data_IF_098668860725
#
_entry.id   IF_098668860725
#
_cell.length_a   1.000
_cell.length_b   1.000
_cell.length_c   1.000
_cell.angle_alpha   90.00
_cell.angle_beta   90.00
_cell.angle_gamma   90.00
#
_symmetry.space_group_name_H-M   'P 1'
#
loop_
_entity.id
_entity.type
_entity.pdbx_description
1 polymer ?
#
# COMPACT_ATOMS: atom_id res chain seq x y z
N UNK A 1 -4.79 55.90 1.78
CA UNK A 1 -4.29 55.09 2.39
C UNK A 1 -5.25 53.98 2.28
N UNK A 2 -4.98 52.75 1.90
CA UNK A 2 -5.53 51.73 2.22
C UNK A 2 -6.14 51.29 4.18
N UNK A 3 -6.81 50.96 4.30
CA UNK A 3 -7.47 50.73 5.41
C UNK A 3 -7.04 49.67 6.36
N UNK A 4 -6.81 49.88 7.23
CA UNK A 4 -5.51 48.52 8.36
C UNK A 4 -6.78 47.10 8.09
N UNK A 5 -7.59 47.40 7.77
CA UNK A 5 -8.66 46.14 7.58
C UNK A 5 -8.54 45.28 6.23
N UNK A 6 -8.69 46.23 5.37
CA UNK A 6 -8.05 46.16 3.72
C UNK A 6 -6.66 45.05 3.98
N UNK A 7 -5.96 46.18 4.62
CA UNK A 7 -4.27 45.10 4.45
C UNK A 7 -4.38 44.01 5.18
N UNK A 8 -5.30 43.76 5.67
CA UNK A 8 -5.33 42.66 7.10
C UNK A 8 -6.15 41.48 6.45
N UNK A 9 -6.78 41.82 5.74
CA UNK A 9 -7.97 40.75 4.54
C UNK A 9 -6.85 40.49 3.39
N UNK A 10 -6.06 41.37 2.71
CA UNK A 10 -5.25 40.97 1.69
C UNK A 10 -4.30 39.87 2.39
N UNK A 11 -3.69 40.39 3.44
CA UNK A 11 -2.73 39.20 4.52
C UNK A 11 -3.32 38.14 4.65
N UNK A 12 -4.53 38.33 4.74
CA UNK A 12 -4.97 36.67 4.77
C UNK A 12 -5.42 35.61 3.67
N UNK A 13 -5.54 36.57 2.71
CA UNK A 13 -6.15 36.20 1.24
C UNK A 13 -4.76 35.55 0.84
N UNK A 14 -3.35 36.48 1.20
CA UNK A 14 -2.05 35.97 0.68
C UNK A 14 -1.67 35.14 1.06
N UNK A 15 -2.11 34.36 2.51
CA UNK A 15 -1.98 33.73 3.59
C UNK A 15 -2.50 32.57 2.84
N UNK A 16 -4.03 32.75 2.02
CA UNK A 16 -4.45 31.62 1.96
C UNK A 16 -4.59 31.27 0.60
N UNK A 17 -3.51 31.57 -0.06
CA UNK A 17 -2.60 31.10 -1.02
C UNK A 17 -1.60 30.06 -0.66
N UNK A 18 -2.33 29.30 0.64
CA UNK A 18 -1.41 28.11 0.74
C UNK A 18 -1.31 27.03 -0.80
N UNK A 19 -0.50 27.46 -1.37
CA UNK A 19 -0.16 26.08 -2.14
C UNK A 19 -0.73 24.81 -2.39
N UNK A 20 -1.86 24.78 -2.47
CA UNK A 20 -2.83 23.36 -2.88
C UNK A 20 -1.67 22.55 -2.59
N UNK A 21 -1.29 21.67 -1.52
CA UNK A 21 -0.20 21.03 -1.51
C UNK A 21 -0.72 19.53 -2.16
N UNK A 22 -0.63 19.22 -3.33
CA UNK A 22 -1.65 18.01 -3.99
C UNK A 22 -0.41 17.16 -3.20
N UNK A 23 -1.29 15.86 -3.35
CA UNK A 23 -1.20 14.89 -2.76
C UNK A 23 0.08 14.01 -3.76
N UNK A 24 -0.73 13.94 -5.06
CA UNK A 24 0.19 13.49 -5.82
C UNK A 24 1.11 14.91 -6.74
N UNK A 25 2.35 15.10 -7.22
CA UNK A 25 2.82 16.52 -8.22
C UNK A 25 2.01 16.25 -9.32
N UNK A 26 1.71 17.81 -9.98
CA UNK A 26 1.36 17.74 -11.06
C UNK A 26 1.91 17.64 -11.99
N UNK A 27 2.99 17.03 -12.08
CA UNK A 27 3.51 16.11 -12.83
C UNK A 27 2.77 14.44 -13.36
N UNK A 28 2.48 14.20 -11.98
CA UNK A 28 2.04 12.64 -12.30
C UNK A 28 0.59 13.03 -12.61
N UNK A 29 -0.30 13.71 -11.59
CA UNK A 29 -1.53 14.10 -11.94
C UNK A 29 -1.84 14.00 -13.80
N UNK A 30 -1.11 14.75 -13.98
CA UNK A 30 -1.06 15.15 -15.40
C UNK A 30 -0.98 13.86 -16.43
N UNK A 31 0.20 13.28 -16.33
CA UNK A 31 0.32 11.91 -17.10
C UNK A 31 -0.34 10.75 -16.72
N UNK A 32 -1.16 10.54 -15.47
CA UNK A 32 -2.26 9.79 -15.48
C UNK A 32 -3.39 10.28 -16.16
N UNK A 33 -3.71 11.74 -15.95
CA UNK A 33 -5.02 12.23 -16.68
C UNK A 33 -5.03 11.91 -18.23
N UNK A 34 -3.76 12.01 -18.63
CA UNK A 34 -3.04 11.91 -20.15
C UNK A 34 -3.34 10.78 -20.57
N UNK A 35 -2.90 9.65 -19.68
CA UNK A 35 -2.92 7.97 -20.68
C UNK A 35 -3.86 7.31 -20.18
N UNK A 36 -4.90 8.04 -18.63
CA UNK A 36 -6.15 7.15 -18.33
C UNK A 36 -7.12 8.23 -18.66
N UNK A 37 -7.41 8.78 -17.42
CA UNK A 37 -8.53 9.98 -17.37
C UNK A 37 -8.58 10.30 -16.20
N UNK A 38 -9.65 11.33 -15.54
CA UNK A 38 -9.58 12.09 -15.08
C UNK A 38 -10.01 11.38 -13.50
N UNK A 39 -10.90 10.75 -13.75
CA UNK A 39 -11.65 9.67 -12.52
C UNK A 39 -10.78 8.30 -12.29
N UNK A 40 -9.84 8.17 -13.20
CA UNK A 40 -8.35 7.61 -12.66
C UNK A 40 -7.85 8.46 -11.67
N UNK A 41 -7.07 9.38 -12.03
CA UNK A 41 -6.13 10.37 -11.15
C UNK A 41 -6.90 10.31 -9.70
N UNK A 42 -8.52 10.77 -9.69
CA UNK A 42 -8.80 11.31 -8.51
C UNK A 42 -9.18 9.87 -7.75
N UNK A 43 -9.37 8.81 -8.56
CA UNK A 43 -8.66 7.01 -7.38
C UNK A 43 -7.83 6.95 -6.64
N UNK A 44 -7.17 7.80 -7.31
CA UNK A 44 -5.21 7.10 -6.88
C UNK A 44 -4.70 8.39 -5.83
N UNK A 45 -5.28 9.70 -6.81
CA UNK A 45 -4.68 10.93 -5.49
C UNK A 45 -5.33 11.22 -3.92
N UNK A 46 -6.82 10.57 -3.89
CA UNK A 46 -7.29 10.36 -3.02
C UNK A 46 -7.17 11.46 -1.93
N UNK A 47 -7.49 12.97 -2.74
CA UNK A 47 -7.84 13.99 -2.02
C UNK A 47 -9.06 14.24 -0.95
N UNK A 48 -9.89 13.13 -1.19
CA UNK A 48 -11.51 13.00 -0.54
C UNK A 48 -10.97 12.16 1.05
N UNK A 49 -9.53 11.69 1.49
CA UNK A 49 -9.30 11.43 2.26
C UNK A 49 -8.13 12.39 2.91
N UNK A 50 -7.98 13.40 2.68
CA UNK A 50 -7.25 14.29 3.56
C UNK A 50 -6.52 15.11 2.34
N UNK A 51 -5.50 16.28 3.06
CA UNK A 51 -5.35 17.12 2.30
C UNK A 51 -3.65 17.14 2.64
N UNK A 52 -2.58 17.10 1.61
CA UNK A 52 -0.81 17.11 1.74
C UNK A 52 -0.61 15.40 1.02
N UNK A 53 0.10 15.04 2.14
CA UNK A 53 0.28 13.43 2.37
C UNK A 53 -0.71 12.07 2.85
N UNK A 54 -1.50 12.63 2.97
CA UNK A 54 -3.01 11.91 3.92
C UNK A 54 -3.34 11.07 2.71
N UNK A 55 -3.97 11.65 1.95
CA UNK A 55 -4.61 10.74 0.78
C UNK A 55 -3.48 9.56 0.28
N UNK A 56 -2.62 10.62 -0.68
CA UNK A 56 -1.25 10.03 -1.35
C UNK A 56 -0.24 10.22 -1.68
N UNK A 57 0.55 10.04 -2.32
CA UNK A 57 2.17 10.93 -2.45
C UNK A 57 2.60 10.04 -3.37
N UNK A 58 3.19 11.30 -4.31
CA UNK A 58 4.41 10.38 -5.55
C UNK A 58 4.42 11.61 -6.93
N UNK A 59 5.02 10.90 -7.62
CA UNK A 59 5.35 11.24 -8.78
C UNK A 59 6.73 12.57 -8.82
N UNK A 60 7.24 13.10 -9.94
CA UNK A 60 8.51 14.13 -10.15
C UNK A 60 7.62 15.39 -10.00
N UNK A 61 8.98 16.16 -9.86
CA UNK A 61 8.45 17.76 -9.65
C UNK A 61 8.04 18.39 -11.00
N UNK A 62 9.22 17.59 -12.20
CA UNK A 62 9.36 18.04 -13.55
C UNK A 62 9.32 17.16 -14.25
N UNK A 63 9.96 16.97 -15.79
CA UNK A 63 10.60 16.25 -16.83
C UNK A 63 12.36 16.06 -16.20
N UNK A 64 12.73 17.06 -15.78
CA UNK A 64 14.14 17.36 -14.97
C UNK A 64 14.37 16.38 -14.12
N UNK A 65 13.38 15.57 -13.48
CA UNK A 65 14.07 14.47 -12.09
C UNK A 65 14.26 13.15 -12.73
N UNK A 66 15.48 12.87 -12.36
CA UNK A 66 16.07 11.73 -13.10
C UNK A 66 16.03 10.99 -11.75
N UNK A 67 14.78 9.62 -11.87
CA UNK A 67 14.65 8.66 -10.95
C UNK A 67 16.39 7.51 -11.50
N UNK A 68 16.74 7.73 -9.75
CA UNK A 68 18.22 6.82 -9.92
C UNK A 68 18.16 5.71 -9.11
N UNK A 69 17.11 5.53 -8.22
CA UNK A 69 16.60 4.41 -7.70
C UNK A 69 15.68 3.84 -8.74
N UNK A 70 14.38 2.10 -7.99
CA UNK A 70 13.72 2.11 -8.48
C UNK A 70 12.72 2.26 -7.34
N UNK A 71 11.48 2.82 -8.47
CA UNK A 71 10.16 3.29 -7.63
C UNK A 71 9.77 2.52 -6.60
N UNK A 72 9.61 2.91 -5.02
CA UNK A 72 9.01 2.21 -3.76
C UNK A 72 7.24 2.35 -3.52
N UNK A 73 6.57 1.44 -3.96
CA UNK A 73 5.36 1.18 -3.71
C UNK A 73 4.99 1.40 -2.39
N UNK A 74 4.36 2.11 -1.31
CA UNK A 74 3.88 2.40 0.07
C UNK A 74 2.27 1.68 0.05
N UNK A 75 1.64 0.56 0.28
CA UNK A 75 -0.07 0.37 0.11
C UNK A 75 -0.25 0.06 1.85
N UNK A 76 -0.71 0.72 2.58
CA UNK A 76 -0.88 0.75 3.83
C UNK A 76 -2.11 -0.41 4.48
N UNK A 77 -2.19 -0.32 4.91
CA UNK A 77 -3.30 -1.48 5.93
C UNK A 77 -4.75 -1.09 5.62
N UNK A 78 -5.82 -2.03 6.16
CA UNK A 78 -7.18 -1.68 5.69
C UNK A 78 -7.61 -0.34 6.80
N UNK A 79 -8.59 0.15 6.89
CA UNK A 79 -8.68 1.04 7.48
C UNK A 79 -7.36 2.57 7.92
N UNK A 80 -6.26 2.06 7.16
CA UNK A 80 -5.28 3.29 7.41
C UNK A 80 -5.08 4.03 6.17
N UNK A 81 -4.67 5.48 5.94
CA UNK A 81 -4.07 6.17 4.61
C UNK A 81 -2.70 6.16 4.52
N UNK A 82 -1.82 6.33 3.20
CA UNK A 82 -1.18 7.11 3.07
C UNK A 82 0.01 7.66 4.25
N UNK A 83 -0.60 8.35 4.76
CA UNK A 83 0.12 9.44 5.75
C UNK A 83 0.96 8.12 6.64
N UNK A 84 0.38 7.19 7.30
CA UNK A 84 0.90 6.03 8.17
C UNK A 84 2.46 5.87 7.47
N UNK A 85 2.77 6.21 6.12
CA UNK A 85 3.91 5.96 5.57
C UNK A 85 4.57 7.08 5.41
N UNK A 86 4.35 8.32 6.18
CA UNK A 86 5.54 9.69 6.14
C UNK A 86 6.48 9.78 6.90
N UNK A 87 6.72 8.72 7.88
CA UNK A 87 8.36 8.78 8.29
C UNK A 87 8.96 7.58 8.11
N UNK A 88 8.62 6.68 7.14
CA UNK A 88 9.14 5.98 6.03
C UNK A 88 9.66 6.83 5.13
N UNK A 89 8.34 7.04 4.47
CA UNK A 89 9.01 8.30 3.18
C UNK A 89 10.15 9.27 3.81
N UNK A 90 9.93 10.06 4.55
CA UNK A 90 10.84 10.74 4.82
C UNK A 90 12.56 10.06 5.46
N UNK A 91 12.42 8.83 5.96
CA UNK A 91 13.69 7.92 6.16
C UNK A 91 13.99 7.76 4.89
N UNK A 92 13.39 7.14 4.11
CA UNK A 92 14.23 6.75 2.58
C UNK A 92 14.80 8.26 2.12
N UNK A 93 13.76 9.61 1.87
CA UNK A 93 14.59 10.57 1.65
C UNK A 93 15.88 11.37 2.49
N UNK A 94 16.08 11.09 3.25
CA UNK A 94 17.18 11.52 4.28
C UNK A 94 18.31 10.52 3.80
N UNK A 95 18.14 9.07 3.41
CA UNK A 95 18.98 8.53 3.22
C UNK A 95 19.26 8.10 1.38
N UNK A 96 18.70 9.26 0.62
CA UNK A 96 19.41 9.45 -0.38
C UNK A 96 18.08 9.09 -1.76
N UNK A 97 16.88 8.40 -1.19
CA UNK A 97 15.89 8.50 -2.46
C UNK A 97 15.14 10.01 -2.45
N UNK A 98 14.79 10.12 -3.96
CA UNK A 98 14.20 11.25 -4.18
C UNK A 98 12.75 10.90 -3.68
N UNK A 99 12.01 12.22 -3.70
CA UNK A 99 10.49 12.25 -3.35
C UNK A 99 9.91 11.34 -4.99
N UNK A 100 10.08 11.82 -5.79
CA UNK A 100 9.67 11.60 -7.30
C UNK A 100 10.26 9.59 -7.27
N UNK A 101 10.63 8.98 -6.34
CA UNK A 101 11.32 7.67 -6.33
C UNK A 101 9.92 6.95 -5.45
N UNK A 102 9.23 7.93 -4.44
CA UNK A 102 8.28 7.31 -3.57
C UNK A 102 7.20 7.41 -3.47
N UNK A 103 6.00 6.71 -3.91
CA UNK A 103 4.84 6.77 -4.01
C UNK A 103 3.50 5.89 -3.27
N UNK A 104 2.39 6.26 -2.80
CA UNK A 104 1.46 5.73 -2.24
C UNK A 104 0.26 6.46 -2.33
N UNK A 105 -1.05 5.18 -2.30
CA UNK A 105 -2.37 5.48 -2.41
C UNK A 105 -3.11 4.89 -1.28
N UNK A 106 -3.70 5.59 -0.64
CA UNK A 106 -5.14 5.21 -0.41
C UNK A 106 -6.17 4.52 -0.73
N UNK A 107 -6.67 3.59 -0.09
CA UNK A 107 -7.97 2.66 -0.88
C UNK A 107 -8.98 2.41 0.38
N UNK A 108 -10.19 2.38 -0.22
CA UNK A 108 -11.50 2.35 0.21
C UNK A 108 -11.90 3.95 0.43
N UNK A 109 -12.06 3.86 1.88
CA UNK A 109 -13.12 4.62 2.46
C UNK A 109 -11.95 5.71 3.71
N UNK A 110 -10.87 5.36 3.46
CA UNK A 110 -9.57 5.91 4.58
C UNK A 110 -10.68 5.75 6.15
N UNK A 111 -10.72 4.40 6.37
CA UNK A 111 -11.41 4.04 7.91
C UNK A 111 -12.69 4.66 7.98
N UNK A 112 -13.73 4.58 7.26
CA UNK A 112 -15.15 4.58 7.78
C UNK A 112 -15.57 3.47 8.03
N UNK A 113 -15.22 2.27 7.03
CA UNK A 113 -15.75 1.27 7.31
C UNK A 113 -15.29 0.50 8.30
N UNK A 114 -15.94 0.76 9.27
CA UNK A 114 -15.83 -0.53 11.01
C UNK A 114 -15.03 -2.03 10.26
N UNK A 115 -13.79 -2.15 11.50
CA UNK A 115 -13.29 -3.31 10.86
C UNK A 115 -14.12 -4.81 10.48
N UNK A 116 -15.22 -4.63 11.65
CA UNK A 116 -16.17 -6.02 11.46
C UNK A 116 -16.79 -6.43 10.17
N UNK A 117 -16.84 -5.34 9.09
CA UNK A 117 -17.60 -5.00 7.90
C UNK A 117 -16.49 -4.93 6.75
N UNK A 118 -14.82 -4.99 7.18
CA UNK A 118 -14.20 -4.98 6.48
C UNK A 118 -14.00 -5.98 5.37
N UNK A 119 -14.02 -5.97 4.14
CA UNK A 119 -13.99 -6.78 3.55
C UNK A 119 -12.80 -7.11 2.06
N UNK A 120 -12.25 -8.15 1.48
CA UNK A 120 -11.20 -8.24 0.21
C UNK A 120 -11.90 -8.28 -0.82
N UNK A 121 -12.57 -6.92 -1.21
CA UNK A 121 -13.15 -6.38 -2.27
C UNK A 121 -12.53 -6.07 -3.50
N UNK A 122 -13.38 -6.60 -5.12
CA UNK A 122 -12.59 -6.66 -5.99
C UNK A 122 -12.02 -5.39 -6.44
N UNK A 123 -13.02 -4.01 -6.13
CA UNK A 123 -12.63 -3.24 -6.12
C UNK A 123 -11.50 -2.54 -5.85
N UNK A 124 -11.13 -3.01 -4.79
CA UNK A 124 -9.65 -2.39 -4.51
C UNK A 124 -8.66 -3.02 -4.78
N UNK A 125 -8.87 -4.18 -4.55
CA UNK A 125 -7.61 -5.41 -5.84
C UNK A 125 -7.41 -4.88 -6.87
N UNK A 126 -8.12 -3.99 -7.53
CA UNK A 126 -8.47 -3.05 -8.90
C UNK A 126 -7.79 -1.57 -8.66
N UNK A 127 -8.15 -1.13 -8.04
CA UNK A 127 -7.23 -0.32 -7.57
C UNK A 127 -6.07 -0.49 -7.52
N UNK A 128 -5.51 -1.18 -6.28
CA UNK A 128 -4.34 -1.15 -6.42
C UNK A 128 -3.14 -1.91 -7.69
N UNK A 129 -3.99 -2.95 -8.38
CA UNK A 129 -3.41 -3.64 -9.66
C UNK A 129 -3.29 -2.51 -10.61
N UNK A 130 -4.03 -1.71 -11.02
CA UNK A 130 -4.62 -0.15 -11.53
C UNK A 130 -2.64 0.50 -11.36
N UNK A 131 -2.55 1.09 -9.51
CA UNK A 131 -1.62 2.27 -9.40
C UNK A 131 -0.65 1.43 -9.95
N UNK A 132 -0.09 -0.17 -9.54
CA UNK A 132 1.26 -0.43 -9.57
C UNK A 132 1.64 -0.51 -10.96
N UNK A 133 0.91 -0.59 -12.05
CA UNK A 133 0.81 -0.70 -13.47
C UNK A 133 0.84 0.78 -14.10
N UNK A 134 0.46 2.11 -13.00
CA UNK A 134 0.94 3.42 -13.73
C UNK A 134 2.23 4.03 -13.21
N UNK A 135 2.61 3.37 -11.79
CA UNK A 135 3.69 3.86 -11.33
C UNK A 135 5.39 2.95 -12.27
N UNK A 136 5.20 1.86 -12.15
CA UNK A 136 5.70 0.89 -13.01
C UNK A 136 6.01 1.68 -14.58
N UNK A 137 4.76 2.04 -15.32
CA UNK A 137 4.90 2.76 -16.74
C UNK A 137 5.08 4.05 -16.36
N UNK A 138 4.80 4.99 -15.40
CA UNK A 138 5.43 6.64 -15.17
C UNK A 138 7.05 6.21 -15.14
N UNK A 139 7.40 5.61 -14.49
CA UNK A 139 8.70 5.31 -13.58
C UNK A 139 9.48 4.87 -15.20
N UNK A 140 9.42 3.82 -16.00
CA UNK A 140 9.73 3.51 -16.78
C UNK A 140 10.89 1.84 -15.79
N UNK A 141 10.17 1.44 -15.15
CA UNK A 141 11.44 0.41 -14.50
C UNK A 141 10.19 -0.26 -13.47
N UNK A 142 10.66 -1.51 -12.89
CA UNK A 142 10.37 -2.64 -11.80
C UNK A 142 9.78 -1.66 -10.90
N UNK A 143 8.98 -1.76 -9.54
CA UNK A 143 8.50 -1.29 -8.57
C UNK A 143 8.92 -2.29 -7.89
N UNK A 144 9.55 -1.79 -6.33
CA UNK A 144 9.40 -2.33 -5.06
C UNK A 144 8.52 -2.12 -4.14
N UNK A 145 7.69 -2.85 -3.47
CA UNK A 145 6.36 -2.88 -2.84
C UNK A 145 6.63 -3.13 -1.40
N UNK A 146 6.30 -2.35 -0.33
CA UNK A 146 6.11 -2.41 0.52
C UNK A 146 4.63 -1.76 1.17
N UNK A 147 4.14 -3.23 1.40
CA UNK A 147 2.66 -3.21 2.62
C UNK A 147 2.74 -3.71 4.39
N UNK A 148 1.41 -2.91 4.38
CA UNK A 148 1.52 -3.70 5.75
C UNK A 148 0.39 -4.21 5.79
N UNK A 149 0.40 -4.82 7.32
CA UNK A 149 -0.98 -5.55 7.95
C UNK A 149 -1.94 -5.58 6.75
N UNK A 150 -3.28 -5.39 6.93
CA UNK A 150 -4.65 -5.66 5.81
C UNK A 150 -4.06 -5.60 4.44
N UNK A 151 -3.14 -5.11 4.10
CA UNK A 151 -2.85 -4.66 2.90
C UNK A 151 -2.15 -5.78 2.04
N UNK A 152 -1.21 -6.52 2.74
CA UNK A 152 -0.45 -7.58 2.05
C UNK A 152 -1.24 -8.58 1.51
N UNK A 153 -2.83 -9.00 1.69
CA UNK A 153 -3.51 -10.02 0.85
C UNK A 153 -4.17 -9.33 -0.42
N UNK A 154 -4.65 -7.79 -0.64
CA UNK A 154 -4.84 -6.97 -1.58
C UNK A 154 -3.99 -6.58 -2.58
N UNK A 155 -2.60 -6.69 -1.94
CA UNK A 155 -1.09 -6.20 -3.03
C UNK A 155 -0.96 -7.99 -3.42
N UNK A 156 -1.47 -8.86 -2.85
CA UNK A 156 -0.85 -10.34 -3.03
C UNK A 156 -1.73 -10.64 -4.38
N UNK A 157 -2.95 -10.43 -4.41
CA UNK A 157 -3.97 -10.84 -5.16
C UNK A 157 -3.85 -9.98 -6.67
N UNK A 158 -3.57 -8.44 -5.63
CA UNK A 158 -3.33 -7.52 -7.05
C UNK A 158 -2.41 -7.65 -8.30
N UNK A 159 -1.05 -8.67 -7.99
CA UNK A 159 -0.09 -9.02 -8.58
C UNK A 159 -0.05 -10.71 -9.27
N UNK A 160 -1.37 -11.57 -8.40
CA UNK A 160 -1.46 -12.46 -9.05
C UNK A 160 -2.19 -12.72 -10.06
N UNK A 161 -3.29 -11.77 -9.87
CA UNK A 161 -4.38 -11.35 -11.34
C UNK A 161 -5.39 -13.11 -11.28
N UNK A 162 -5.74 -13.47 -12.31
CA UNK A 162 -7.05 -14.40 -12.33
C UNK A 162 -8.19 -13.41 -12.18
N UNK A 163 -9.09 -14.03 -11.71
CA UNK A 163 -10.42 -13.40 -11.37
C UNK A 163 -10.58 -13.20 -10.01
N UNK A 164 -11.50 -12.28 -9.45
CA UNK A 164 -11.75 -11.65 -8.28
C UNK A 164 -12.33 -12.43 -7.52
N UNK A 165 -12.37 -12.60 -6.47
CA UNK A 165 -12.94 -14.28 -5.62
C UNK A 165 -14.28 -13.72 -5.16
N UNK A 166 -14.69 -12.50 -4.79
CA UNK A 166 -16.11 -11.89 -4.27
C UNK A 166 -16.82 -11.84 -5.85
N UNK A 167 -16.54 -10.93 -6.69
CA UNK A 167 -17.18 -10.77 -8.31
C UNK A 167 -16.99 -11.90 -9.61
N UNK A 168 -16.08 -12.33 -8.88
CA UNK A 168 -15.58 -13.22 -10.62
C UNK A 168 -15.23 -12.24 -11.83
N UNK A 169 -14.94 -10.94 -11.74
CA UNK A 169 -14.53 -10.04 -12.86
C UNK A 169 -12.67 -9.76 -12.63
N UNK A 170 -12.62 -10.40 -13.88
CA UNK A 170 -11.33 -10.59 -14.61
C UNK A 170 -10.04 -9.79 -14.04
N UNK A 171 -9.21 -9.77 -13.41
CA UNK A 171 -8.08 -9.19 -13.39
C UNK A 171 -6.81 -9.23 -14.36
N UNK A 172 -6.66 -10.33 -14.79
CA UNK A 172 -6.04 -10.56 -15.80
C UNK A 172 -4.99 -11.60 -15.70
N UNK A 173 -3.56 -11.82 -16.48
CA UNK A 173 -2.50 -12.42 -16.38
C UNK A 173 -2.13 -11.91 -14.97
N UNK A 174 -1.17 -12.68 -14.16
CA UNK A 174 -0.63 -12.08 -13.17
C UNK A 174 0.58 -10.70 -13.85
N UNK A 175 0.77 -9.95 -12.66
CA UNK A 175 2.34 -8.72 -13.46
C UNK A 175 3.45 -9.18 -12.25
N UNK A 176 3.43 -10.07 -11.92
CA UNK A 176 4.78 -10.21 -11.37
C UNK A 176 5.96 -9.95 -11.87
N UNK A 177 6.26 -9.70 -13.06
CA UNK A 177 7.19 -9.18 -13.95
C UNK A 177 7.41 -7.52 -14.17
N UNK A 178 6.45 -6.75 -13.18
CA UNK A 178 6.69 -5.74 -12.81
C UNK A 178 7.26 -5.11 -11.66
N UNK A 179 7.73 -6.46 -10.40
CA UNK A 179 8.00 -6.36 -8.64
C UNK A 179 9.01 -6.89 -9.30
N UNK A 180 9.81 -5.71 -8.55
CA UNK A 180 11.27 -6.57 -8.19
C UNK A 180 11.14 -6.87 -6.78
N UNK A 181 10.84 -6.27 -5.73
CA UNK A 181 11.14 -6.91 -4.10
C UNK A 181 9.55 -6.23 -3.73
N UNK A 182 9.42 -7.72 -3.24
CA UNK A 182 8.07 -7.59 -2.52
C UNK A 182 7.82 -7.73 -1.27
N UNK A 183 7.90 -6.21 -0.14
CA UNK A 183 8.17 -6.23 1.23
C UNK A 183 6.10 -7.05 1.96
N UNK A 184 5.97 -7.42 2.69
CA UNK A 184 5.06 -6.83 4.31
C UNK A 184 5.36 -7.29 5.50
N UNK A 185 5.12 -6.10 5.94
CA UNK A 185 5.03 -5.73 7.64
C UNK A 185 3.65 -6.38 8.14
N UNK A 186 4.38 -6.80 8.76
CA UNK A 186 2.60 -7.86 9.99
C UNK A 186 1.96 -8.42 9.22
N UNK A 187 1.80 -8.55 7.49
CA UNK A 187 1.04 -9.07 6.91
C UNK A 187 -0.27 -10.12 7.16
N UNK A 188 -1.34 -10.02 6.97
CA UNK A 188 -2.40 -10.82 7.14
C UNK A 188 -2.21 -12.00 6.19
N UNK A 189 -0.91 -12.52 5.41
CA UNK A 189 -0.92 -13.40 4.42
C UNK A 189 -1.51 -14.60 4.17
N UNK A 190 -1.89 -15.03 5.61
CA UNK A 190 -2.65 -16.60 6.48
C UNK A 190 -3.88 -16.40 6.43
N UNK A 191 -4.48 -14.81 6.94
CA UNK A 191 -5.27 -14.39 7.17
C UNK A 191 -5.10 -14.24 8.59
N UNK A 192 -6.57 -13.67 9.39
CA UNK A 192 -6.29 -13.03 10.96
C UNK A 192 -6.90 -14.05 11.70
N UNK A 193 -5.95 -14.57 12.77
CA UNK A 193 -6.05 -15.89 13.88
C UNK A 193 -7.30 -15.83 14.62
N UNK A 194 -8.25 -14.35 14.76
CA UNK A 194 -9.80 -14.28 15.36
C UNK A 194 -10.54 -15.16 14.72
N UNK A 195 -10.14 -14.62 13.56
CA UNK A 195 -11.36 -15.00 11.73
C UNK A 195 -11.26 -16.82 12.18
N UNK A 196 -10.55 -17.43 13.25
CA UNK A 196 -10.48 -18.97 12.61
C UNK A 196 -11.48 -19.31 13.84
N UNK A 197 -11.99 -18.31 14.55
CA UNK A 197 -13.42 -18.90 15.33
C UNK A 197 -14.56 -17.63 15.02
N UNK A 198 -14.79 -16.69 14.29
CA UNK A 198 -15.39 -15.79 14.31
C UNK A 198 -15.91 -15.68 12.25
N UNK A 199 -15.52 -17.01 11.83
CA UNK A 199 -15.75 -16.58 10.54
C UNK A 199 -17.59 -16.95 10.19
N UNK A 200 -18.25 -17.76 10.96
CA UNK A 200 -19.63 -17.80 11.16
C UNK A 200 -20.80 -16.18 11.05
N UNK A 201 -19.78 -15.26 12.49
CA UNK A 201 -20.93 -13.89 12.57
C UNK A 201 -20.38 -12.78 12.28
N UNK A 202 -18.94 -12.88 11.69
CA UNK A 202 -18.18 -11.71 11.79
C UNK A 202 -17.66 -11.31 10.30
N UNK A 203 -18.51 -10.65 9.55
CA UNK A 203 -18.05 -10.21 8.14
C UNK A 203 -16.86 -10.34 7.54
N UNK A 204 -16.32 -9.34 8.36
CA UNK A 204 -14.16 -9.23 8.45
C UNK A 204 -13.74 -10.79 8.28
N UNK A 205 -14.73 -11.87 8.61
CA UNK A 205 -14.28 -12.85 8.80
C UNK A 205 -14.60 -14.06 8.11
N UNK A 206 -15.44 -13.63 6.99
CA UNK A 206 -16.00 -14.71 6.29
C UNK A 206 -15.29 -15.50 4.97
N UNK A 207 -15.82 -16.65 4.84
CA UNK A 207 -15.80 -17.77 4.15
C UNK A 207 -15.21 -17.44 2.15
N UNK A 208 -15.63 -16.09 1.92
CA UNK A 208 -15.72 -15.80 0.86
C UNK A 208 -14.00 -15.21 0.91
N UNK A 209 -13.89 -13.58 0.72
CA UNK A 209 -13.85 -12.90 0.83
C UNK A 209 -13.07 -12.14 2.29
N UNK A 210 -13.23 -12.64 3.20
CA UNK A 210 -12.67 -12.44 4.92
C UNK A 210 -11.52 -12.86 4.60
N UNK A 211 -11.20 -12.32 6.46
CA UNK A 211 -9.65 -13.01 6.85
C UNK A 211 -9.33 -14.37 6.98
N UNK A 212 -10.49 -15.35 7.14
CA UNK A 212 -10.37 -16.64 7.20
C UNK A 212 -10.03 -17.43 6.59
N UNK A 213 -8.55 -17.81 7.53
CA UNK A 213 -7.45 -19.03 6.66
C UNK A 213 -7.97 -19.41 5.48
N UNK A 214 -8.87 -20.44 5.64
CA UNK A 214 -9.72 -21.10 4.81
C UNK A 214 -10.54 -20.39 3.79
N UNK A 215 -10.91 -19.12 3.96
CA UNK A 215 -11.68 -18.02 3.34
C UNK A 215 -11.12 -18.63 1.30
N UNK A 216 -12.27 -18.26 0.44
CA UNK A 216 -11.53 -18.87 -0.71
C UNK A 216 -10.55 -17.66 -0.86
N UNK A 217 -10.50 -16.37 -0.64
CA UNK A 217 -9.33 -15.33 -0.94
C UNK A 217 -8.43 -15.95 -0.27
N UNK A 218 -8.26 -16.22 0.94
CA UNK A 218 -6.72 -16.83 1.34
C UNK A 218 -5.81 -17.73 1.05
N UNK A 219 -6.97 -18.65 0.68
CA UNK A 219 -6.43 -19.85 -0.09
C UNK A 219 -6.20 -20.13 -1.25
N UNK A 220 -6.82 -18.45 -2.26
CA UNK A 220 -6.37 -18.32 -3.53
C UNK A 220 -5.06 -17.73 -3.71
N UNK A 221 -4.49 -16.37 -3.08
CA UNK A 221 -3.14 -16.03 -2.67
C UNK A 221 -2.68 -16.98 -2.26
N UNK A 222 -2.44 -18.49 -1.80
CA UNK A 222 -1.61 -19.63 -1.38
C UNK A 222 -1.32 -20.21 -2.07
N UNK A 223 -2.35 -20.39 -3.03
CA UNK A 223 -2.34 -21.16 -3.79
C UNK A 223 -1.76 -22.16 -5.05
N UNK A 224 -0.85 -20.71 -4.94
CA UNK A 224 0.69 -20.91 -5.99
C UNK A 224 1.72 -21.88 -5.21
N UNK A 225 2.56 -22.45 -6.31
CA UNK A 225 3.85 -23.79 -5.98
C UNK A 225 4.82 -22.98 -5.92
N UNK A 226 5.29 -21.73 -6.29
CA UNK A 226 6.32 -20.49 -6.00
C UNK A 226 5.83 -18.97 -5.64
N UNK A 227 6.99 -18.72 -5.50
CA UNK A 227 6.80 -16.86 -5.10
C UNK A 227 6.49 -16.47 -6.55
N UNK A 228 5.32 -15.55 -6.85
CA UNK A 228 4.81 -14.97 -7.48
C UNK A 228 4.85 -13.56 -7.25
N UNK A 229 4.82 -13.13 -6.26
CA UNK A 229 4.49 -11.86 -5.73
C UNK A 229 5.91 -10.53 -6.73
N UNK A 230 6.95 -10.95 -7.01
CA UNK A 230 8.12 -10.36 -7.03
C UNK A 230 9.43 -11.24 -7.54
N UNK A 231 10.57 -10.76 -7.69
CA UNK A 231 11.96 -11.46 -7.82
C UNK A 231 12.36 -11.62 -6.42
N UNK A 232 12.54 -10.78 -5.64
CA UNK A 232 12.59 -11.05 -3.85
C UNK A 232 11.56 -10.59 -3.39
N UNK A 233 10.89 -11.61 -2.58
CA UNK A 233 10.29 -11.35 -1.54
C UNK A 233 10.29 -11.80 -0.08
N UNK A 234 10.02 -10.90 0.91
CA UNK A 234 10.33 -11.00 2.38
C UNK A 234 9.46 -10.38 2.95
N UNK A 235 9.39 -10.77 4.11
CA UNK A 235 7.72 -10.73 5.40
C UNK A 235 8.79 -10.13 6.73
N UNK A 236 8.36 -9.20 7.15
CA UNK A 236 8.23 -8.45 8.76
C UNK A 236 7.95 -9.71 9.59
N UNK A 237 7.70 -10.63 10.35
CA UNK A 237 6.94 -10.86 11.47
C UNK A 237 7.16 -10.29 12.91
N UNK A 238 6.01 -9.80 13.27
CA UNK A 238 6.42 -8.80 14.81
C UNK A 238 5.59 -10.49 15.58
N UNK A 239 6.68 -10.59 16.39
CA UNK A 239 6.68 -11.85 17.14
C UNK A 239 5.51 -11.34 18.44
N UNK A 240 5.39 -9.88 18.35
CA UNK A 240 4.20 -10.06 19.50
C UNK A 240 3.27 -9.10 19.40
N UNK A 241 3.12 -9.36 18.03
CA UNK A 241 1.71 -9.29 17.28
C UNK A 241 0.20 -10.29 17.80
N UNK A 242 -0.44 -9.27 18.41
CA UNK A 242 -1.70 -9.95 18.52
C UNK A 242 -3.08 -9.42 17.43
N UNK A 243 -2.88 -8.55 17.31
CA UNK A 243 -3.70 -7.83 15.92
C UNK A 243 -4.17 -9.09 14.34
N UNK A 244 -2.94 -9.34 14.02
CA UNK A 244 -2.98 -10.54 13.05
C UNK A 244 -2.75 -11.79 13.39
N UNK A 245 -2.20 -11.88 15.11
CA UNK A 245 -2.50 -13.05 15.58
C UNK A 245 -1.04 -14.52 14.79
N UNK A 246 -0.64 -15.12 15.71
CA UNK A 246 -0.09 -16.36 15.21
C UNK A 246 -0.24 -17.79 15.26
N UNK A 247 -1.31 -17.54 14.51
CA UNK A 247 -1.54 -19.41 14.73
C UNK A 247 -3.04 -19.10 13.97
N UNK A 248 -2.89 -19.11 12.09
CA UNK A 248 -3.84 -18.92 10.94
C UNK A 248 -3.62 -20.11 10.47
N UNK A 249 -4.32 -21.58 11.06
CA UNK A 249 -4.91 -22.68 10.44
C UNK A 249 -3.47 -23.34 10.50
N UNK A 250 -2.26 -23.75 11.48
CA UNK A 250 -1.20 -24.08 11.56
C UNK A 250 -0.07 -23.63 10.68
N UNK A 251 -0.13 -21.97 10.32
CA UNK A 251 1.04 -21.18 9.85
C UNK A 251 0.88 -19.87 10.91
N UNK A 252 1.92 -19.41 10.81
CA UNK A 252 1.99 -17.91 11.27
C UNK A 252 1.38 -17.06 10.19
N UNK A 253 0.76 -16.66 10.74
CA UNK A 253 -0.38 -15.51 10.19
C UNK A 253 0.20 -14.39 9.25
N UNK A 254 1.18 -13.81 9.50
CA UNK A 254 2.24 -13.21 8.61
C UNK A 254 3.26 -13.77 7.91
N UNK A 255 3.92 -15.07 8.16
CA UNK A 255 4.42 -15.58 7.46
C UNK A 255 3.95 -15.87 5.61
N UNK A 256 4.98 -15.62 4.53
CA UNK A 256 4.85 -15.13 3.35
C UNK A 256 5.52 -16.98 2.60
N UNK A 257 4.22 -17.26 2.21
CA UNK A 257 5.04 -18.89 1.60
C UNK A 257 5.83 -18.65 0.35
N UNK A 258 6.99 -19.19 0.25
CA UNK A 258 7.85 -19.17 -0.47
C UNK A 258 8.80 -17.79 -0.53
N UNK A 259 8.88 -17.09 0.70
CA UNK A 259 9.32 -15.80 0.66
C UNK A 259 10.90 -16.18 0.95
N UNK A 260 11.58 -15.11 0.15
CA UNK A 260 13.23 -15.08 0.17
C UNK A 260 13.25 -15.05 1.53
N UNK A 261 12.96 -14.39 2.23
CA UNK A 261 13.06 -14.37 3.60
C UNK A 261 11.77 -14.28 4.55
N UNK A 262 11.54 -14.90 5.52
CA UNK A 262 10.84 -14.27 6.70
C UNK A 262 11.22 -13.90 8.22
N UNK A 263 11.35 -12.46 8.18
CA UNK A 263 12.22 -11.84 9.26
C UNK A 263 11.86 -11.43 10.64
N UNK A 264 12.19 -12.13 11.61
CA UNK A 264 11.30 -11.98 12.87
C UNK A 264 11.75 -10.74 13.21
N UNK A 265 10.75 -9.93 14.23
CA UNK A 265 10.94 -8.38 15.03
C UNK A 265 10.77 -9.50 16.20
N UNK A 266 12.11 -9.31 16.88
CA UNK A 266 11.43 -9.67 18.05
C UNK A 266 10.71 -8.79 19.59
N UNK A 267 11.07 -7.18 19.39
CA UNK A 267 10.88 -6.61 20.03
C UNK A 267 9.57 -6.06 20.21
N UNK A 268 8.98 -6.13 18.37
CA UNK A 268 7.66 -5.20 18.04
C UNK A 268 6.95 -5.31 18.32
N UNK A 269 5.40 -4.37 18.02
CA UNK A 269 4.37 -5.61 18.64
C UNK A 269 3.82 -4.78 16.87
N UNK A 270 2.05 -5.26 16.70
CA UNK A 270 1.70 -4.92 15.24
C UNK A 270 1.99 -3.17 14.68
N UNK A 271 1.54 -2.14 15.68
CA UNK A 271 2.36 -0.70 15.62
C UNK A 271 3.80 -0.81 15.27
N UNK A 272 4.53 -1.24 16.08
CA UNK A 272 5.40 -0.70 16.10
C UNK A 272 6.83 -1.32 15.16
N UNK A 273 5.80 -2.44 14.52
CA UNK A 273 6.58 -3.21 13.66
C UNK A 273 6.89 -2.36 12.19
N UNK A 274 6.29 -1.42 11.79
CA UNK A 274 6.30 -0.52 11.11
C UNK A 274 7.62 0.38 10.84
N UNK A 275 7.84 0.91 11.97
CA UNK A 275 9.23 2.22 12.59
C UNK A 275 10.22 0.92 12.62
N UNK A 276 10.20 0.25 13.11
CA UNK A 276 11.21 -1.17 13.82
C UNK A 276 11.70 -1.65 12.20
N UNK A 277 11.08 -2.35 11.18
CA UNK A 277 11.21 -2.21 9.98
C UNK A 277 11.65 -1.68 8.91
N UNK A 278 11.56 -0.55 8.73
CA UNK A 278 11.60 0.19 7.64
C UNK A 278 13.22 0.48 7.58
N UNK A 279 14.06 0.79 8.50
CA UNK A 279 15.69 0.76 8.54
C UNK A 279 16.13 -0.73 7.76
N UNK A 280 15.65 -1.63 8.37
CA UNK A 280 16.24 -2.98 7.65
C UNK A 280 15.68 -2.88 6.30
N UNK A 281 14.35 -2.65 5.87
CA UNK A 281 13.66 -2.41 4.47
C UNK A 281 14.71 -1.46 3.77
N UNK A 282 15.18 -0.41 3.89
CA UNK A 282 15.94 0.80 3.07
C UNK A 282 17.09 0.09 2.76
N UNK A 283 17.84 -1.18 3.48
CA UNK A 283 18.75 -1.60 3.47
C UNK A 283 18.85 -2.67 2.39
N UNK A 284 17.67 -3.60 2.50
CA UNK A 284 17.49 -4.27 1.65
C UNK A 284 17.15 -3.40 -0.02
N UNK A 285 16.12 -2.87 0.41
CA UNK A 285 15.92 -2.54 -1.12
C UNK A 285 17.29 -1.87 -2.08
N UNK A 286 17.80 -1.11 -1.04
CA UNK A 286 19.65 -0.42 -1.92
C UNK A 286 20.32 -1.99 -2.38
N UNK A 287 20.69 -2.37 -1.62
CA UNK A 287 21.05 -4.08 -1.87
C UNK A 287 21.12 -4.79 -2.94
N UNK A 288 20.11 -4.63 -3.40
CA UNK A 288 19.38 -5.35 -4.56
C UNK A 288 19.64 -4.63 -6.17
N UNK A 289 20.59 -3.79 -6.07
CA UNK A 289 20.99 -2.60 -7.16
C UNK A 289 21.79 -3.71 -8.24
#
# INVERSE_FOLDING_TARGET
MPSKYFIFVTVLLILLEQKCVQEFTNHFNNFIEKNYNISVRIQMERIDLGWGNWGSFGGKISDNDVLRKRPVIFIPGAQLRSFMFSGAKNYFMIHGYNSSELYSTSYGDGGWTLLPFFKLRCDVVKQIRLFIKIVNKYANKTVDIVTYSLGAPFVRKAILGGSCVDTNEALGSNITNLINTFVTISGANYGVESCNFLHFFIPYCNPINGFYCLSKFIIDINNETNSYEGMSTYSFISKSDLTSGKNCCGKNCSELKYATKNVILQNSNHLSSISDAIPQIFNLLNNTV
#
